data_IF_090204080240
#
_entry.id   IF_090204080240
#
_cell.length_a   1.000
_cell.length_b   1.000
_cell.length_c   1.000
_cell.angle_alpha   90.00
_cell.angle_beta   90.00
_cell.angle_gamma   90.00
#
_symmetry.space_group_name_H-M   'P 1'
#
loop_
_entity.id
_entity.type
_entity.pdbx_description
1 polymer ?
#
# COMPACT_ATOMS: atom_id res chain seq x y z
N UNK A 1 6.52 1.69 15.96
CA UNK A 1 6.72 2.22 14.81
C UNK A 1 6.23 2.94 14.04
N UNK A 2 6.49 4.07 13.46
CA UNK A 2 6.31 5.16 12.42
C UNK A 2 5.50 4.68 11.10
N UNK A 3 4.39 4.74 11.17
CA UNK A 3 2.84 4.85 10.36
C UNK A 3 3.68 5.23 8.78
N UNK A 4 4.08 6.14 8.29
CA UNK A 4 4.88 6.50 7.37
C UNK A 4 5.85 5.39 7.09
N UNK A 5 6.59 4.70 7.50
CA UNK A 5 7.72 4.50 7.33
C UNK A 5 7.08 3.01 7.19
N UNK A 6 6.07 2.44 7.47
CA UNK A 6 5.49 0.55 7.44
C UNK A 6 4.58 1.16 5.99
N UNK A 7 4.12 2.61 5.82
CA UNK A 7 3.64 2.34 4.66
C UNK A 7 4.64 2.55 3.37
N UNK A 8 6.11 2.75 3.43
CA UNK A 8 6.29 2.60 2.08
C UNK A 8 7.17 1.46 2.41
N UNK A 9 7.55 1.08 3.16
CA UNK A 9 7.90 -0.54 3.50
C UNK A 9 6.79 -1.83 2.75
N UNK A 10 5.87 -1.25 2.89
CA UNK A 10 4.74 -1.89 1.91
C UNK A 10 4.53 -1.67 0.58
N UNK A 11 4.81 -0.44 0.54
CA UNK A 11 4.79 0.10 -1.39
C UNK A 11 5.80 -0.54 -1.82
N UNK A 12 6.93 -0.40 -1.19
CA UNK A 12 8.25 -1.20 -1.77
C UNK A 12 7.76 -3.09 -2.28
N UNK A 13 7.61 -3.65 -0.66
CA UNK A 13 7.70 -5.08 -1.32
C UNK A 13 6.24 -5.18 -2.13
N UNK A 14 5.24 -4.82 -2.20
CA UNK A 14 4.12 -5.06 -3.03
C UNK A 14 4.72 -4.44 -4.40
N UNK A 15 4.86 -3.03 -4.87
CA UNK A 15 5.51 -2.79 -5.92
C UNK A 15 6.84 -3.51 -6.43
N UNK A 16 7.15 -4.12 -5.73
CA UNK A 16 8.60 -5.44 -5.96
C UNK A 16 8.08 -7.19 -6.45
N UNK A 17 6.74 -7.29 -6.17
CA UNK A 17 5.77 -8.44 -6.67
C UNK A 17 6.19 -7.74 -8.63
N UNK A 18 5.75 -6.75 -9.04
CA UNK A 18 6.15 -6.70 -10.40
C UNK A 18 7.38 -7.35 -10.53
N UNK A 19 8.48 -7.60 -10.42
CA UNK A 19 9.35 -7.67 -11.02
C UNK A 19 9.60 -9.41 -11.44
N UNK A 20 8.12 -10.49 -11.15
CA UNK A 20 8.06 -11.42 -11.36
C UNK A 20 7.45 -11.59 -12.99
N UNK A 21 6.88 -10.52 -13.45
CA UNK A 21 6.26 -10.71 -14.68
C UNK A 21 7.73 -9.81 -15.56
N UNK A 22 8.60 -9.60 -14.99
CA UNK A 22 9.64 -9.18 -16.37
C UNK A 22 10.46 -10.33 -16.45
N UNK A 23 11.10 -9.98 -18.09
CA UNK A 23 11.91 -11.15 -18.25
C UNK A 23 13.19 -11.51 -17.34
N UNK A 24 13.95 -12.60 -16.65
CA UNK A 24 14.79 -12.37 -15.77
C UNK A 24 15.53 -11.71 -15.94
N UNK A 25 16.18 -11.53 -16.99
CA UNK A 25 17.73 -10.69 -17.21
C UNK A 25 17.09 -9.36 -17.43
N UNK A 26 15.85 -8.76 -17.76
CA UNK A 26 15.62 -7.63 -17.11
C UNK A 26 15.42 -7.37 -15.69
N UNK A 27 14.82 -8.40 -15.36
CA UNK A 27 14.86 -8.17 -13.30
C UNK A 27 15.84 -7.88 -12.87
N UNK A 28 16.76 -8.89 -13.78
CA UNK A 28 18.38 -8.98 -12.87
C UNK A 28 18.97 -7.46 -12.72
N UNK A 29 18.97 -6.95 -14.11
CA UNK A 29 19.05 -5.34 -14.13
C UNK A 29 18.59 -4.58 -13.19
N UNK A 30 17.21 -4.78 -13.27
CA UNK A 30 16.24 -3.62 -12.19
C UNK A 30 16.40 -3.67 -10.62
N UNK A 31 17.29 -5.24 -10.60
CA UNK A 31 16.78 -5.55 -8.78
C UNK A 31 18.09 -6.14 -8.63
N UNK A 32 19.35 -5.48 -8.99
CA UNK A 32 20.69 -6.22 -9.04
C UNK A 32 21.23 -6.71 -7.49
N UNK A 33 20.24 -5.67 -6.67
CA UNK A 33 20.66 -5.88 -5.20
C UNK A 33 19.66 -6.13 -4.09
N UNK A 34 19.29 -6.74 -2.75
CA UNK A 34 18.20 -6.63 -2.08
C UNK A 34 17.71 -5.31 -1.66
N UNK A 35 18.58 -4.23 -1.33
CA UNK A 35 18.69 -3.43 -1.04
C UNK A 35 17.27 -2.25 -2.29
N UNK A 36 17.61 -2.88 -3.37
CA UNK A 36 16.99 -2.12 -4.02
C UNK A 36 15.41 -1.86 -4.54
N UNK A 37 15.00 -0.41 -4.42
CA UNK A 37 13.77 -0.50 -3.85
C UNK A 37 12.59 -0.25 -5.07
N UNK A 38 11.71 -0.77 -5.46
CA UNK A 38 10.72 -0.14 -6.37
C UNK A 38 9.39 0.21 -5.73
N UNK A 39 9.11 1.66 -6.22
CA UNK A 39 7.71 2.40 -5.96
C UNK A 39 6.92 2.55 -7.18
N UNK A 40 5.78 3.39 -7.28
CA UNK A 40 5.01 3.88 -7.74
C UNK A 40 3.71 3.94 -7.86
N UNK A 41 2.65 4.35 -9.00
CA UNK A 41 1.27 4.58 -9.38
C UNK A 41 0.89 3.33 -9.94
N UNK A 42 -0.16 2.71 -9.78
CA UNK A 42 -0.46 1.46 -10.52
C UNK A 42 -1.88 1.89 -11.47
N UNK A 43 -2.66 3.08 -11.06
CA UNK A 43 -3.46 3.97 -11.81
C UNK A 43 -3.15 4.56 -13.18
N UNK A 44 -3.49 3.79 -14.35
CA UNK A 44 -3.70 4.19 -15.20
C UNK A 44 -3.39 4.97 -15.96
N UNK A 45 -2.79 6.37 -15.38
CA UNK A 45 -2.75 7.93 -15.59
C UNK A 45 -2.24 8.30 -16.93
N UNK A 46 -1.06 7.34 -17.32
CA UNK A 46 0.00 8.09 -18.32
C UNK A 46 -0.43 7.16 -19.50
N UNK A 47 0.32 7.97 -20.55
CA UNK A 47 0.39 7.11 -21.85
C UNK A 47 1.48 6.60 -22.43
N UNK A 48 1.44 5.57 -22.60
CA UNK A 48 2.40 4.93 -23.17
C UNK A 48 1.60 4.33 -24.86
N UNK A 49 2.85 5.27 -25.48
CA UNK A 49 2.60 5.20 -27.28
C UNK A 49 3.22 4.27 -27.74
N UNK A 50 2.72 3.10 -28.18
CA UNK A 50 3.96 2.07 -28.93
C UNK A 50 4.66 2.60 -30.29
N UNK A 51 6.05 2.48 -30.10
CA UNK A 51 7.03 2.48 -30.80
C UNK A 51 8.25 1.18 -31.42
N UNK A 52 8.32 1.62 -32.26
CA UNK A 52 9.46 0.43 -32.79
C UNK A 52 10.19 -0.19 -31.26
N UNK A 53 10.30 -1.28 -30.48
CA UNK A 53 10.98 -2.05 -29.62
C UNK A 53 10.57 -1.29 -28.07
N UNK A 54 9.66 -0.71 -28.02
CA UNK A 54 8.88 -0.04 -26.60
C UNK A 54 8.01 0.91 -27.00
N UNK A 55 7.91 1.58 -25.84
CA UNK A 55 6.77 2.98 -25.86
C UNK A 55 7.28 4.03 -25.56
N UNK A 56 6.57 5.40 -26.39
CA UNK A 56 7.28 6.48 -25.93
C UNK A 56 6.06 7.11 -24.48
N UNK A 57 6.59 7.33 -23.56
CA UNK A 57 5.77 7.02 -22.58
C UNK A 57 5.51 8.50 -21.78
N UNK A 58 4.37 9.29 -21.65
CA UNK A 58 4.24 10.77 -21.06
C UNK A 58 2.82 10.37 -19.69
N UNK A 59 3.19 11.34 -18.87
CA UNK A 59 2.04 11.27 -17.97
C UNK A 59 2.52 11.65 -16.40
N UNK A 60 1.45 11.98 -15.38
CA UNK A 60 1.54 12.49 -14.33
C UNK A 60 0.78 11.43 -13.65
N UNK A 61 1.43 11.74 -12.17
CA UNK A 61 0.84 10.59 -11.45
C UNK A 61 0.34 10.90 -10.25
N UNK A 62 -0.58 11.20 -8.99
CA UNK A 62 -0.60 11.67 -8.04
C UNK A 62 -0.09 10.20 -6.86
N UNK A 63 0.05 10.78 -5.75
CA UNK A 63 0.63 9.59 -4.54
C UNK A 63 1.45 8.91 -4.86
N UNK A 64 2.72 9.20 -5.37
CA UNK A 64 4.09 8.32 -5.44
C UNK A 64 4.29 7.83 -4.27
N UNK A 65 3.85 7.17 -3.44
CA UNK A 65 4.31 6.78 -1.98
C UNK A 65 5.74 6.45 -2.16
N UNK A 66 7.12 6.56 -1.60
CA UNK A 66 8.11 6.44 -1.60
C UNK A 66 8.67 6.40 -2.60
N UNK A 67 8.55 6.74 -4.00
CA UNK A 67 8.97 7.14 -5.20
C UNK A 67 10.36 7.88 -4.62
N UNK A 68 10.39 8.34 -3.95
CA UNK A 68 11.30 9.73 -3.91
C UNK A 68 13.05 8.67 -3.31
N UNK A 69 12.39 7.37 -2.54
CA UNK A 69 13.76 6.73 -2.14
C UNK A 69 13.78 5.80 -2.99
N UNK A 70 13.05 5.65 -4.25
CA UNK A 70 12.90 4.40 -5.00
C UNK A 70 13.94 4.46 -5.94
N UNK A 71 15.03 3.48 -6.54
CA UNK A 71 15.94 2.84 -7.26
C UNK A 71 14.93 3.28 -8.91
N UNK A 72 14.01 2.73 -9.01
CA UNK A 72 12.93 2.95 -10.26
C UNK A 72 11.22 3.07 -9.71
N UNK A 73 10.54 3.64 -11.28
CA UNK A 73 9.55 4.42 -10.47
C UNK A 73 8.65 3.48 -11.71
N UNK A 74 7.35 3.08 -11.09
CA UNK A 74 6.53 2.24 -12.03
C UNK A 74 5.07 3.43 -11.98
N UNK A 75 4.70 3.92 -13.47
CA UNK A 75 3.72 4.71 -13.60
C UNK A 75 2.68 3.74 -14.20
N UNK A 76 1.30 3.53 -14.32
CA UNK A 76 0.57 2.94 -14.64
C UNK A 76 0.33 3.80 -15.96
N UNK A 77 0.22 3.15 -17.71
CA UNK A 77 -0.08 3.62 -18.93
C UNK A 77 -1.52 2.86 -19.51
N UNK A 78 -2.51 3.96 -20.52
CA UNK A 78 -2.60 3.28 -21.36
C UNK A 78 -1.91 3.15 -22.45
N UNK A 79 -2.32 1.83 -23.11
CA UNK A 79 -1.23 1.97 -24.40
C UNK A 79 -2.05 2.08 -25.40
N UNK A 80 -1.33 3.10 -26.56
CA UNK A 80 -2.13 4.55 -27.49
C UNK A 80 -1.59 3.53 -29.07
N UNK A 81 -1.92 3.11 -29.32
CA UNK A 81 -1.42 2.19 -30.76
C UNK A 81 -2.23 3.25 -31.91
N UNK A 82 -1.18 3.15 -33.34
CA UNK A 82 -2.23 3.49 -34.61
C UNK A 82 -3.35 5.20 -34.05
N UNK A 83 -2.79 6.24 -33.09
CA UNK A 83 -3.27 6.92 -32.24
C UNK A 83 -4.86 7.07 -31.58
N UNK A 84 -5.36 5.90 -31.44
CA UNK A 84 -6.16 5.26 -30.35
C UNK A 84 -5.38 4.39 -28.90
N UNK A 85 -6.47 4.46 -28.16
CA UNK A 85 -6.38 3.67 -26.90
C UNK A 85 -6.72 1.62 -27.64
N UNK A 86 -5.47 0.79 -27.36
CA UNK A 86 -5.22 -0.16 -27.30
C UNK A 86 -6.57 -0.86 -26.16
N UNK A 87 -7.20 -1.67 -26.72
CA UNK A 87 -8.20 -2.72 -26.51
C UNK A 87 -7.69 -3.74 -25.66
N UNK A 88 -8.29 -4.77 -25.24
CA UNK A 88 -8.10 -6.09 -24.81
C UNK A 88 -9.05 -6.71 -25.80
N UNK A 89 -9.61 -8.13 -25.59
CA UNK A 89 -10.98 -8.78 -26.27
C UNK A 89 -11.93 -8.78 -25.88
N UNK A 90 -12.07 -7.63 -24.14
CA UNK A 90 -13.41 -7.92 -23.70
C UNK A 90 -13.66 -6.55 -24.07
N UNK A 91 -12.78 -5.36 -24.53
CA UNK A 91 -13.81 -4.03 -24.86
C UNK A 91 -12.35 -2.86 -23.79
N UNK A 92 -12.20 -3.75 -22.76
CA UNK A 92 -11.38 -2.57 -21.77
C UNK A 92 -9.99 -2.34 -22.65
N UNK A 93 -9.86 -1.18 -22.09
CA UNK A 93 -8.40 -0.29 -22.59
C UNK A 93 -7.56 -1.25 -21.61
N UNK A 94 -6.18 -1.48 -23.17
CA UNK A 94 -4.93 -1.79 -22.40
C UNK A 94 -4.04 -0.71 -21.67
N UNK A 95 -3.81 -1.63 -20.41
CA UNK A 95 -2.90 -0.87 -19.45
C UNK A 95 -1.50 -1.45 -19.24
N UNK A 96 -0.64 -0.91 -18.94
CA UNK A 96 0.27 -1.73 -18.70
C UNK A 96 1.21 -0.54 -17.63
N UNK A 97 2.06 -1.26 -16.90
CA UNK A 97 3.05 -0.28 -15.92
C UNK A 97 4.54 -0.38 -16.63
N UNK A 98 4.83 0.86 -16.68
CA UNK A 98 5.76 1.23 -17.08
C UNK A 98 7.15 1.59 -15.96
N UNK A 99 8.04 0.71 -16.15
CA UNK A 99 9.32 0.90 -15.03
C UNK A 99 9.85 1.91 -16.07
N UNK A 100 10.47 3.08 -14.93
CA UNK A 100 11.56 3.94 -15.70
C UNK A 100 12.45 3.82 -14.62
N UNK A 101 14.20 4.84 -14.27
CA UNK A 101 14.42 4.71 -13.52
C UNK A 101 14.04 5.79 -12.92
N UNK A 102 14.45 6.34 -11.50
CA UNK A 102 13.79 7.21 -10.41
C UNK A 102 14.79 8.57 -10.91
N UNK A 103 15.82 8.32 -11.87
CA UNK A 103 16.46 9.59 -12.58
C UNK A 103 16.17 10.26 -13.68
N UNK A 104 15.37 9.48 -14.17
CA UNK A 104 14.22 9.71 -15.71
C UNK A 104 13.11 10.38 -14.97
N UNK A 105 12.61 10.51 -14.00
CA UNK A 105 11.40 11.05 -13.12
C UNK A 105 11.34 12.24 -12.67
N UNK A 106 10.57 13.53 -13.00
CA UNK A 106 10.26 14.48 -12.23
C UNK A 106 9.10 14.33 -11.16
N UNK A 107 9.82 14.98 -9.67
CA UNK A 107 9.31 14.86 -8.34
C UNK A 107 8.49 15.96 -8.08
N UNK A 108 7.03 16.39 -8.43
CA UNK A 108 6.08 17.18 -7.56
C UNK A 108 6.44 17.71 -6.39
N UNK A 109 6.44 18.78 -5.87
CA UNK A 109 6.41 19.02 -5.07
C UNK A 109 5.24 19.63 -4.40
N UNK A 110 4.39 18.40 -3.62
CA UNK A 110 2.36 18.49 -3.62
C UNK A 110 1.91 18.09 -2.41
N UNK A 111 2.98 16.86 -1.64
CA UNK A 111 2.85 16.23 -0.56
C UNK A 111 2.31 17.12 1.10
N UNK A 112 1.83 18.19 0.65
CA UNK A 112 0.99 18.94 2.00
C UNK A 112 -0.45 18.39 2.85
N UNK A 113 0.42 17.42 4.09
CA UNK A 113 -1.00 16.49 4.24
C UNK A 113 -0.86 16.47 5.87
N UNK A 114 -2.33 16.17 6.49
CA UNK A 114 -2.44 16.11 7.85
C UNK A 114 -2.15 14.81 8.19
N UNK A 115 -1.60 13.63 7.68
CA UNK A 115 -1.07 12.27 8.01
C UNK A 115 -0.25 11.31 7.13
N UNK A 116 0.62 10.75 7.79
CA UNK A 116 1.25 9.60 6.57
C UNK A 116 2.61 10.93 6.11
N UNK A 117 3.05 11.80 6.30
CA UNK A 117 3.60 12.67 5.82
C UNK A 117 5.01 12.65 5.60
N UNK A 118 5.66 11.90 6.46
CA UNK A 118 7.09 10.95 5.95
C UNK A 118 6.91 9.74 4.78
N UNK A 119 5.54 9.45 4.27
CA UNK A 119 5.50 8.60 2.96
C UNK A 119 6.20 9.41 1.73
N UNK A 120 6.65 10.42 1.44
CA UNK A 120 6.53 11.41 0.46
C UNK A 120 5.41 10.80 -0.34
N UNK A 121 4.42 10.75 -0.12
CA UNK A 121 3.77 10.58 -1.56
C UNK A 121 3.19 11.80 -2.24
N UNK A 122 4.39 12.00 -2.98
CA UNK A 122 4.27 13.66 -3.74
C UNK A 122 4.08 12.97 -5.38
N UNK A 123 3.19 14.01 -6.00
CA UNK A 123 3.38 13.45 -7.60
C UNK A 123 4.48 13.40 -8.05
N UNK A 124 4.36 12.81 -9.59
CA UNK A 124 5.41 12.83 -10.21
C UNK A 124 5.21 12.90 -11.85
N UNK A 125 5.82 12.74 -12.43
CA UNK A 125 5.77 13.25 -13.82
C UNK A 125 6.89 12.81 -14.47
N UNK A 126 6.45 11.77 -15.61
CA UNK A 126 7.27 11.08 -16.99
C UNK A 126 6.80 11.88 -17.77
N UNK A 127 8.18 12.33 -18.72
CA UNK A 127 8.15 13.50 -19.79
C UNK A 127 8.82 12.62 -20.99
N UNK A 128 8.12 12.22 -22.17
CA UNK A 128 8.94 12.28 -23.14
C UNK A 128 9.91 11.12 -23.37
N UNK A 129 9.66 9.61 -22.61
CA UNK A 129 10.62 9.16 -21.94
C UNK A 129 10.33 7.63 -22.96
N UNK A 130 11.46 7.03 -23.62
CA UNK A 130 10.96 5.90 -23.96
C UNK A 130 11.63 4.71 -22.66
N UNK A 131 10.70 3.84 -22.82
CA UNK A 131 10.57 2.17 -22.06
C UNK A 131 10.69 1.26 -22.77
N UNK A 132 11.89 0.62 -23.55
CA UNK A 132 11.51 -0.54 -23.98
C UNK A 132 10.24 -2.26 -23.90
N UNK A 133 10.44 -2.55 -24.28
CA UNK A 133 9.29 -3.62 -24.25
C UNK A 133 9.33 -4.50 -23.35
N UNK A 134 10.93 -5.14 -22.66
CA UNK A 134 10.91 -5.41 -21.49
C UNK A 134 10.92 -4.94 -20.21
N UNK A 135 10.85 -3.68 -20.12
CA UNK A 135 10.49 -2.98 -18.65
C UNK A 135 8.96 -2.66 -19.05
N UNK A 136 8.22 -2.50 -19.89
CA UNK A 136 6.72 -2.62 -19.47
C UNK A 136 6.30 -3.71 -19.23
N UNK A 137 5.45 -4.26 -18.30
CA UNK A 137 4.60 -5.36 -17.59
C UNK A 137 2.80 -4.92 -17.60
N UNK A 138 2.35 -5.83 -17.86
CA UNK A 138 1.13 -5.94 -17.70
C UNK A 138 0.30 -7.12 -16.79
N UNK A 139 -0.32 -6.26 -16.11
CA UNK A 139 -0.97 -7.08 -14.53
C UNK A 139 -1.70 -7.77 -15.43
N UNK A 140 -1.91 -9.08 -14.58
CA UNK A 140 -2.77 -10.30 -15.09
C UNK A 140 -2.81 -10.39 -16.34
N UNK A 141 -2.01 -10.02 -17.36
CA UNK A 141 -1.84 -10.04 -18.99
C UNK A 141 -0.29 -11.03 -19.25
N UNK A 142 0.44 -10.47 -18.48
CA UNK A 142 1.93 -11.77 -18.90
C UNK A 142 1.91 -12.51 -17.32
N UNK A 143 2.44 -13.61 -17.50
CA UNK A 143 2.49 -14.81 -16.35
C UNK A 143 3.47 -14.74 -15.29
N UNK A 144 3.31 -14.43 -14.08
CA UNK A 144 3.96 -14.39 -13.06
C UNK A 144 5.00 -15.43 -12.80
N UNK A 145 5.87 -15.41 -12.16
CA UNK A 145 6.72 -16.83 -11.57
C UNK A 145 5.60 -17.71 -11.03
N UNK A 146 6.23 -18.67 -11.18
CA UNK A 146 5.25 -20.38 -10.81
C UNK A 146 5.55 -20.41 -9.55
N UNK A 147 5.10 -19.56 -8.49
CA UNK A 147 4.94 -19.80 -6.89
C UNK A 147 3.72 -19.32 -6.27
N UNK A 148 3.99 -19.65 -4.73
CA UNK A 148 2.95 -19.38 -4.34
C UNK A 148 1.96 -18.02 -3.88
N UNK A 149 3.37 -16.83 -3.64
CA UNK A 149 3.19 -15.72 -3.60
C UNK A 149 2.13 -15.36 -4.89
N UNK A 150 2.38 -15.45 -5.84
CA UNK A 150 2.01 -15.34 -7.31
C UNK A 150 0.64 -15.87 -7.12
N UNK A 151 0.03 -16.56 -6.85
CA UNK A 151 -1.14 -17.21 -6.92
C UNK A 151 -2.56 -15.97 -6.15
N UNK A 152 -1.64 -15.50 -5.31
CA UNK A 152 -2.41 -14.14 -4.50
C UNK A 152 -2.92 -13.03 -5.68
N UNK A 153 -4.31 -12.59 -5.78
CA UNK A 153 -4.58 -11.29 -6.42
C UNK A 153 -3.75 -9.84 -6.27
N UNK A 154 -3.24 -9.44 -7.28
CA UNK A 154 -2.04 -8.48 -6.96
C UNK A 154 -3.04 -7.33 -6.20
N UNK A 155 -4.37 -6.56 -6.42
CA UNK A 155 -5.00 -6.25 -5.36
C UNK A 155 -5.32 -6.44 -4.17
N UNK A 156 -5.45 -8.19 -4.15
CA UNK A 156 -5.24 -8.84 -2.62
C UNK A 156 -4.17 -8.23 -1.75
N UNK A 157 -2.94 -8.39 -2.43
CA UNK A 157 -1.58 -8.37 -1.73
C UNK A 157 -1.61 -6.75 -1.54
N UNK A 158 -1.75 -6.26 -2.24
CA UNK A 158 -1.99 -4.44 -1.63
C UNK A 158 -3.02 -4.45 -0.73
N UNK A 159 -4.61 -4.63 -1.18
CA UNK A 159 -4.97 -4.81 0.27
C UNK A 159 -4.85 -4.99 1.84
N UNK A 160 -3.83 -6.48 1.83
CA UNK A 160 -3.37 -7.06 2.54
C UNK A 160 -2.15 -6.20 3.21
N UNK A 161 -1.89 -5.38 2.61
CA UNK A 161 -0.62 -4.45 3.16
C UNK A 161 -1.65 -3.56 4.03
N UNK A 162 -2.34 -2.87 2.98
CA UNK A 162 -3.20 -1.07 4.18
C UNK A 162 -3.93 -1.80 4.95
N UNK A 163 -3.98 -3.23 5.83
CA UNK A 163 -4.67 -3.39 6.71
C UNK A 163 -3.63 -3.72 7.99
N UNK A 164 -2.76 -3.83 7.66
CA UNK A 164 -1.42 -4.89 8.10
C UNK A 164 -1.13 -3.56 9.19
N UNK A 165 -0.59 -2.48 7.86
CA UNK A 165 -0.43 -0.58 8.35
C UNK A 165 -1.58 -0.66 9.48
N UNK A 166 -2.57 -0.18 8.81
CA UNK A 166 -3.83 -0.26 9.57
C UNK A 166 -4.11 -0.98 11.07
N UNK A 167 -3.78 -1.83 11.36
CA UNK A 167 -3.61 -2.56 12.50
C UNK A 167 -2.62 -2.38 13.19
N UNK A 168 -1.67 -2.21 13.14
CA UNK A 168 -0.11 -1.04 13.56
C UNK A 168 -0.08 0.02 13.98
N UNK A 169 -0.85 0.86 13.15
CA UNK A 169 -1.22 2.19 13.89
C UNK A 169 -2.73 2.35 14.95
N UNK A 170 -3.54 1.33 14.79
CA UNK A 170 -4.42 0.83 15.81
C UNK A 170 -4.00 0.53 17.30
N UNK A 171 -2.84 -0.19 17.31
CA UNK A 171 -2.09 -0.27 18.57
C UNK A 171 -1.12 0.30 18.65
N UNK A 172 -0.97 1.39 17.82
CA UNK A 172 0.06 2.40 18.44
C UNK A 172 -0.90 3.49 19.10
N UNK A 173 -2.28 3.87 18.41
CA UNK A 173 -3.02 4.82 19.58
C UNK A 173 -2.95 4.71 20.56
N UNK A 174 -3.42 2.62 20.77
CA UNK A 174 -3.76 2.86 21.88
C UNK A 174 -2.62 2.52 23.20
N UNK A 175 -1.64 2.12 22.43
CA UNK A 175 -0.43 2.47 23.52
C UNK A 175 -0.38 3.73 23.97
N UNK A 176 -0.34 4.57 22.93
CA UNK A 176 0.12 6.05 23.35
C UNK A 176 -1.31 6.72 23.73
N UNK A 177 -2.57 6.50 24.45
CA UNK A 177 -3.24 6.80 24.92
C UNK A 177 -3.54 6.02 26.20
N UNK A 178 -2.37 4.75 26.45
CA UNK A 178 -2.15 4.06 27.62
C UNK A 178 -1.27 5.32 28.92
N UNK A 179 -0.26 5.55 27.81
CA UNK A 179 0.81 6.01 28.01
C UNK A 179 0.59 7.10 28.97
N UNK A 180 -0.54 7.99 28.20
CA UNK A 180 -0.87 9.65 28.64
C UNK A 180 -1.90 9.72 29.91
N UNK A 181 -2.65 8.35 29.89
CA UNK A 181 -3.73 8.41 30.31
C UNK A 181 -3.39 8.51 31.96
N UNK A 182 -1.92 7.93 32.59
CA UNK A 182 -1.63 7.72 33.72
C UNK A 182 -1.60 9.35 34.60
N UNK A 183 -1.07 10.11 33.87
CA UNK A 183 -0.73 11.38 34.45
C UNK A 183 -1.75 12.27 33.44
N UNK A 184 -2.83 12.46 32.91
CA UNK A 184 -3.58 13.03 32.38
C UNK A 184 -4.86 13.22 33.33
N UNK A 185 -5.17 14.16 33.93
CA UNK A 185 -6.42 14.61 34.63
C UNK A 185 -7.46 15.84 33.87
N UNK A 186 -8.50 15.27 32.94
CA UNK A 186 -9.31 16.16 32.01
C UNK A 186 -9.98 17.45 32.99
N UNK A 187 -9.67 18.33 32.50
CA UNK A 187 -10.81 19.62 32.90
C UNK A 187 -12.17 19.53 33.38
N UNK A 188 -12.00 19.93 34.50
CA UNK A 188 -13.14 19.53 35.46
C UNK A 188 -12.96 18.44 36.27
N UNK A 189 -12.46 17.44 35.97
CA UNK A 189 -12.07 16.42 36.93
C UNK A 189 -11.25 15.86 37.80
N UNK A 190 -11.51 15.17 39.03
CA UNK A 190 -10.64 15.00 40.26
C UNK A 190 -9.89 13.77 39.82
N UNK A 191 -10.13 13.16 39.19
CA UNK A 191 -9.20 11.69 38.99
C UNK A 191 -8.71 11.83 37.49
N UNK A 192 -7.60 11.14 37.44
CA UNK A 192 -6.39 10.78 35.83
C UNK A 192 -7.80 10.28 35.21
N UNK A 193 -7.07 10.24 34.05
CA UNK A 193 -8.28 9.73 32.58
C UNK A 193 -7.98 7.78 32.93
N UNK A 194 -6.77 7.69 33.47
CA UNK A 194 -6.62 6.45 33.61
C UNK A 194 -7.99 5.37 34.71
N UNK A 195 -8.37 6.48 35.96
CA UNK A 195 -8.86 6.54 36.84
C UNK A 195 -10.55 6.18 36.84
N UNK A 196 -10.96 6.49 35.59
CA UNK A 196 -12.39 6.84 35.13
C UNK A 196 -12.42 5.50 34.39
N UNK A 197 -13.92 5.09 34.51
CA UNK A 197 -14.39 3.34 34.73
C UNK A 197 -14.89 3.66 33.24
N UNK A 198 -15.48 5.03 32.86
CA UNK A 198 -15.48 5.44 31.36
C UNK A 198 -14.84 5.11 30.28
N UNK A 199 -13.61 5.28 30.19
CA UNK A 199 -12.37 5.85 30.03
C UNK A 199 -11.17 4.02 29.83
N UNK A 200 -11.38 3.31 30.85
CA UNK A 200 -11.21 2.06 30.86
C UNK A 200 -11.88 1.15 30.21
N UNK A 201 -13.20 1.88 29.70
CA UNK A 201 -14.74 0.48 29.62
C UNK A 201 -14.12 0.98 27.60
N UNK A 202 -13.66 2.09 27.72
CA UNK A 202 -13.53 2.33 25.86
C UNK A 202 -12.21 1.76 25.40
N UNK A 203 -11.09 1.86 25.93
CA UNK A 203 -9.52 1.20 26.01
C UNK A 203 -10.01 -0.20 26.00
N UNK A 204 -11.06 -1.22 26.80
CA UNK A 204 -11.09 -2.59 26.85
C UNK A 204 -11.74 -2.88 25.56
N UNK A 205 -12.80 -2.26 24.93
CA UNK A 205 -13.69 -2.17 23.74
C UNK A 205 -12.72 -2.18 22.47
N UNK A 206 -11.69 -0.65 22.23
CA UNK A 206 -10.53 -0.68 21.22
C UNK A 206 -9.79 -1.79 21.18
N UNK A 207 -9.20 -2.38 22.37
CA UNK A 207 -8.99 -3.77 22.27
C UNK A 207 -9.07 -5.10 22.40
N UNK A 208 -10.96 -4.91 22.57
CA UNK A 208 -11.16 -6.27 21.47
C UNK A 208 -11.12 -6.02 20.70
N UNK A 209 -11.61 -5.54 19.85
CA UNK A 209 -12.17 -4.82 18.70
C UNK A 209 -10.83 -5.05 17.61
N UNK A 210 -9.83 -4.67 18.31
CA UNK A 210 -8.52 -4.76 17.23
C UNK A 210 -8.01 -6.27 17.50
N UNK A 211 -7.79 -7.08 18.77
CA UNK A 211 -7.64 -8.36 19.04
C UNK A 211 -8.27 -9.38 17.56
N UNK A 212 -9.13 -9.13 18.01
CA UNK A 212 -10.21 -9.83 17.24
C UNK A 212 -10.26 -9.53 15.55
N UNK A 213 -10.01 -8.32 15.33
CA UNK A 213 -9.82 -7.95 13.87
C UNK A 213 -8.42 -8.52 13.35
N UNK A 214 -6.99 -8.86 14.19
CA UNK A 214 -6.03 -8.87 13.85
C UNK A 214 -5.82 -10.23 13.89
N UNK A 215 -6.39 -10.84 15.16
CA UNK A 215 -7.08 -12.79 14.77
C UNK A 215 -7.12 -13.19 13.05
N UNK A 216 -8.65 -12.72 13.00
CA UNK A 216 -9.03 -12.89 12.29
C UNK A 216 -8.24 -12.98 10.95
N UNK A 217 -7.85 -11.31 10.74
CA UNK A 217 -6.90 -11.46 9.77
C UNK A 217 -5.50 -12.28 9.45
N UNK A 218 -4.82 -12.67 10.21
CA UNK A 218 -3.56 -13.48 10.28
C UNK A 218 -4.16 -14.56 9.80
N UNK A 219 -4.86 -15.23 10.62
CA UNK A 219 -5.56 -16.76 10.23
C UNK A 219 -5.97 -17.02 9.11
N UNK A 220 -6.79 -15.90 8.71
CA UNK A 220 -6.88 -16.03 6.87
C UNK A 220 -6.27 -16.05 6.08
N UNK A 221 -4.96 -15.30 6.41
CA UNK A 221 -3.97 -15.18 5.51
C UNK A 221 -3.09 -16.47 5.63
N UNK A 222 -3.00 -17.42 6.92
CA UNK A 222 -2.20 -18.42 6.80
C UNK A 222 -3.09 -19.71 6.11
N UNK A 223 -4.08 -19.59 6.48
CA UNK A 223 -4.58 -20.61 5.30
C UNK A 223 -4.74 -20.39 4.05
N UNK A 224 -5.07 -18.75 3.40
CA UNK A 224 -5.11 -19.17 2.20
C UNK A 224 -3.11 -19.26 1.47
N UNK A 225 -2.28 -19.12 2.52
CA UNK A 225 -0.98 -19.19 1.76
C UNK A 225 -0.52 -20.77 2.13
N UNK A 226 -1.45 -21.73 2.88
CA UNK A 226 -1.14 -22.83 3.01
C UNK A 226 -2.13 -23.46 1.81
N UNK A 227 -3.21 -23.04 1.00
CA UNK A 227 -3.73 -23.61 -0.16
C UNK A 227 -2.47 -22.88 -1.19
N UNK A 228 -1.85 -22.03 -1.36
CA UNK A 228 -0.88 -21.44 -2.52
C UNK A 228 0.08 -22.31 -2.35
N UNK A 229 0.56 -22.85 -1.57
CA UNK A 229 1.70 -23.96 -0.88
C UNK A 229 1.34 -25.20 -2.06
N UNK A 230 -0.27 -25.40 -1.90
CA UNK A 230 -0.55 -26.94 -2.55
C UNK A 230 -0.86 -26.34 -4.04
N UNK A 231 -0.37 -25.22 -4.36
CA UNK A 231 -0.93 -24.69 -5.90
C UNK A 231 -1.90 -24.15 -6.17
N UNK A 232 -3.00 -23.90 -5.39
CA UNK A 232 -4.06 -23.27 -5.67
C UNK A 232 -4.33 -22.39 -4.51
N UNK A 233 -5.25 -21.76 -4.84
CA UNK A 233 -6.25 -20.36 -4.11
C UNK A 233 -7.48 -20.34 -4.81
N UNK A 234 -8.23 -20.89 -3.64
CA UNK A 234 -9.81 -21.45 -3.92
C UNK A 234 -10.57 -19.54 -4.06
N UNK A 235 -11.56 -20.08 -4.69
CA UNK A 235 -12.46 -18.31 -4.55
C UNK A 235 -12.67 -17.99 -2.82
N UNK A 236 -13.02 -19.08 -2.19
CA UNK A 236 -13.31 -18.86 -1.25
C UNK A 236 -11.96 -18.49 -0.19
N UNK A 237 -10.72 -18.57 -0.34
CA UNK A 237 -9.94 -18.18 0.07
C UNK A 237 -9.64 -16.86 -0.22
N UNK A 238 -9.76 -16.40 -1.38
CA UNK A 238 -9.97 -14.99 -2.16
C UNK A 238 -10.49 -14.20 -1.84
N UNK A 239 -12.03 -14.64 -1.60
CA UNK A 239 -13.62 -14.06 -0.47
C UNK A 239 -12.86 -13.57 0.50
N UNK A 240 -12.52 -15.08 1.62
CA UNK A 240 -12.10 -14.06 3.17
C UNK A 240 -10.75 -13.44 3.25
N UNK A 241 -9.65 -13.48 2.07
CA UNK A 241 -8.55 -12.36 2.39
C UNK A 241 -9.46 -10.75 2.15
N UNK A 242 -10.50 -10.43 1.52
CA UNK A 242 -11.09 -9.57 1.00
C UNK A 242 -11.59 -9.00 2.31
N UNK A 243 -12.80 -9.83 2.85
CA UNK A 243 -13.60 -9.67 4.33
C UNK A 243 -12.23 -9.23 5.46
N UNK A 244 -11.65 -10.30 5.50
CA UNK A 244 -10.40 -9.92 6.86
C UNK A 244 -9.83 -8.91 6.80
N UNK A 245 -9.17 -8.78 5.34
CA UNK A 245 -8.65 -6.96 5.58
C UNK A 245 -9.54 -5.93 5.23
N UNK A 246 -10.36 -6.48 4.97
CA UNK A 246 -11.73 -4.63 4.90
C UNK A 246 -11.64 -4.57 6.45
N UNK A 247 -12.33 -5.73 7.14
CA UNK A 247 -13.29 -5.77 8.51
C UNK A 247 -11.55 -5.64 9.17
N UNK A 248 -10.01 -5.71 8.61
CA UNK A 248 -9.19 -5.07 9.97
C UNK A 248 -8.90 -3.54 9.34
N UNK A 249 -9.10 -3.16 8.64
CA UNK A 249 -9.11 -1.82 8.50
C UNK A 249 -9.86 -1.48 8.66
N UNK A 250 -11.40 -1.75 9.30
CA UNK A 250 -12.56 -0.47 9.72
C UNK A 250 -12.59 -1.01 11.56
N UNK A 251 -12.16 -2.00 12.02
CA UNK A 251 -12.04 -2.30 13.03
C UNK A 251 -10.60 -1.11 13.72
N UNK A 252 -9.48 -1.09 12.62
CA UNK A 252 -8.38 -0.49 13.16
C UNK A 252 -8.97 1.00 13.11
N UNK A 253 -9.70 1.54 11.90
CA UNK A 253 -9.97 2.67 12.07
C UNK A 253 -10.99 3.08 13.28
N UNK A 254 -11.66 2.20 13.81
CA UNK A 254 -12.29 2.34 14.82
C UNK A 254 -11.89 2.90 16.39
N UNK A 255 -10.85 1.81 16.43
CA UNK A 255 -10.09 1.66 18.08
C UNK A 255 -9.00 2.72 17.35
N UNK A 256 -8.74 3.86 16.73
CA UNK A 256 -8.16 4.55 16.54
C UNK A 256 -8.78 6.11 17.04
N UNK A 257 -10.15 6.06 16.12
CA UNK A 257 -11.26 7.23 16.62
C UNK A 257 -11.51 7.10 18.09
N UNK A 258 -11.46 5.76 18.73
CA UNK A 258 -11.56 5.86 20.41
C UNK A 258 -10.73 6.41 21.10
N UNK A 259 -9.36 6.18 21.07
CA UNK A 259 -8.20 7.05 21.44
C UNK A 259 -8.00 7.91 21.07
N UNK A 260 -8.43 8.44 19.98
CA UNK A 260 -8.42 10.04 19.85
C UNK A 260 -9.51 10.91 20.41
N UNK A 261 -10.46 10.48 20.52
CA UNK A 261 -11.39 11.43 21.22
C UNK A 261 -10.97 10.97 23.08
N UNK A 262 -11.09 10.17 23.03
CA UNK A 262 -10.14 9.76 24.72
C UNK A 262 -9.50 10.40 25.24
N UNK A 263 -8.16 10.42 24.45
CA UNK A 263 -7.20 11.82 24.21
C UNK A 263 -7.31 13.25 24.36
N UNK A 264 -8.65 13.44 23.97
CA UNK A 264 -9.30 15.04 23.87
C UNK A 264 -8.31 16.11 23.31
N UNK A 265 -8.20 16.99 23.53
CA UNK A 265 -7.11 18.30 22.87
C UNK A 265 -6.08 17.94 22.70
N UNK A 266 -5.46 16.93 23.69
CA UNK A 266 -4.15 16.67 23.48
C UNK A 266 -3.76 15.65 22.64
N UNK A 267 -4.64 15.19 21.26
CA UNK A 267 -4.69 14.41 20.44
C UNK A 267 -4.55 15.29 19.28
N UNK A 268 -4.34 16.65 19.21
CA UNK A 268 -4.35 17.43 18.13
C UNK A 268 -3.17 17.80 18.05
N UNK A 269 -2.26 17.41 19.34
CA UNK A 269 -0.62 18.03 18.41
C UNK A 269 -0.03 17.21 18.45
N UNK A 270 1.16 17.61 16.98
CA UNK A 270 1.93 16.53 16.71
C UNK A 270 3.30 15.97 17.75
N UNK A 271 3.22 16.66 18.85
CA UNK A 271 4.35 15.68 20.40
C UNK A 271 3.30 14.84 21.04
N UNK A 272 2.31 14.35 20.80
CA UNK A 272 1.50 13.60 21.25
C UNK A 272 1.59 12.01 20.71
#
# INVERSE_FOLDING_TARGET
>A
ADGASAWVTFIGATSGTTLALLPEETARIVFPTPETMIAGVFAPRGKAVAVNEGYQVNGEWQWGSGTQNADWVLGGCQVIRDGETEKLSNGTPRSRMMLVPASEVEFLDTWYVSGLCGSGSTDFAIRDRFVPNERAVGLGVDGPLDRPLYLFPQFGLLAMGIAAVSLGLARAAINELVEIAGGKTPSGSARPLAARPASQTEVARAEATLRSARAFYFETIERAWEEACDGNLSTDARRDIRLATTHATHASAEAVDRMYHLGGGTSVYRRS
#
